data_IF_260637927898
#
_entry.id   IF_260637927898
#
_cell.length_a   1.000
_cell.length_b   1.000
_cell.length_c   1.000
_cell.angle_alpha   90.00
_cell.angle_beta   90.00
_cell.angle_gamma   90.00
#
_symmetry.space_group_name_H-M   'P 1'
#
loop_
_entity.id
_entity.type
_entity.pdbx_description
1 polymer ?
#
# COMPACT_ATOMS: atom_id res chain seq x y z
N UNK A 1 30.79 -14.61 -10.45
CA UNK A 1 30.55 -13.25 -9.81
C UNK A 1 29.93 -13.19 -8.26
N UNK A 2 30.27 -12.92 -7.16
CA UNK A 2 29.53 -12.90 -5.78
C UNK A 2 28.76 -11.73 -5.79
N UNK A 3 27.46 -11.53 -6.16
CA UNK A 3 27.00 -10.49 -6.06
C UNK A 3 26.51 -10.07 -4.84
N UNK A 4 27.39 -8.49 -4.15
CA UNK A 4 27.07 -8.19 -2.98
C UNK A 4 25.79 -8.26 -2.68
N UNK A 5 25.67 -8.72 -1.67
CA UNK A 5 24.25 -8.75 -1.02
C UNK A 5 23.77 -7.37 -0.58
N UNK A 6 22.22 -7.21 -1.57
CA UNK A 6 22.04 -5.33 -1.47
C UNK A 6 22.05 -5.10 0.25
N UNK A 7 21.78 -6.14 1.14
CA UNK A 7 21.61 -6.60 2.21
C UNK A 7 22.87 -5.76 2.83
N UNK A 8 22.96 -3.88 3.21
CA UNK A 8 23.46 -3.20 4.06
C UNK A 8 23.61 -3.47 5.63
N UNK A 9 22.81 -3.63 6.31
CA UNK A 9 22.32 -3.54 7.46
C UNK A 9 21.34 -4.25 7.98
N UNK A 10 21.03 -4.67 9.23
CA UNK A 10 19.82 -5.40 9.86
C UNK A 10 20.66 -4.81 11.20
N UNK A 11 19.58 -4.47 11.80
CA UNK A 11 19.49 -4.19 12.85
C UNK A 11 17.88 -4.43 13.89
N UNK A 12 17.97 -4.85 15.01
CA UNK A 12 16.67 -5.16 16.09
C UNK A 12 16.81 -3.79 17.55
N UNK A 13 15.67 -2.91 16.94
CA UNK A 13 15.70 -1.60 17.96
C UNK A 13 14.74 -2.50 19.24
N UNK A 14 14.77 -3.67 19.41
CA UNK A 14 13.82 -3.89 20.46
C UNK A 14 14.07 -5.61 21.36
N UNK A 15 15.27 -5.38 20.43
CA UNK A 15 16.23 -7.30 20.84
C UNK A 15 15.28 -8.25 21.24
N UNK A 16 14.40 -8.35 20.34
CA UNK A 16 13.34 -9.53 20.46
C UNK A 16 12.84 -10.22 19.10
N UNK A 17 13.66 -9.70 18.24
CA UNK A 17 13.26 -10.09 16.75
C UNK A 17 14.33 -11.29 16.29
N UNK A 18 13.48 -12.49 15.75
CA UNK A 18 14.59 -13.26 15.32
C UNK A 18 15.03 -12.84 14.27
N UNK A 19 16.61 -12.58 14.10
CA UNK A 19 17.45 -11.61 13.16
C UNK A 19 17.75 -12.63 11.34
N UNK A 20 18.21 -13.17 12.11
CA UNK A 20 18.63 -14.84 11.28
C UNK A 20 17.44 -15.28 10.36
N UNK A 21 15.84 -14.83 10.85
CA UNK A 21 14.81 -15.67 10.32
C UNK A 21 14.67 -14.14 9.37
N UNK A 22 14.78 -13.05 9.63
CA UNK A 22 14.82 -11.83 8.74
C UNK A 22 15.39 -11.32 7.75
N UNK A 23 16.55 -11.96 7.89
CA UNK A 23 18.09 -11.96 7.17
C UNK A 23 17.59 -13.00 6.03
N UNK A 24 17.08 -14.24 6.68
CA UNK A 24 17.10 -15.24 5.59
C UNK A 24 15.56 -14.73 4.85
N UNK A 25 14.69 -14.73 5.37
CA UNK A 25 13.43 -14.11 4.16
C UNK A 25 13.98 -12.84 3.26
N UNK A 26 14.70 -11.93 4.09
CA UNK A 26 15.11 -11.47 2.92
C UNK A 26 15.91 -11.44 1.71
N UNK A 27 16.91 -12.30 2.05
CA UNK A 27 17.43 -12.78 1.10
C UNK A 27 16.73 -13.74 -0.12
N UNK A 28 15.61 -14.54 0.30
CA UNK A 28 15.39 -15.69 -0.46
C UNK A 28 14.40 -14.12 -1.12
N UNK A 29 13.47 -13.38 -0.92
CA UNK A 29 12.54 -12.22 -1.87
C UNK A 29 13.66 -11.91 -2.30
N UNK A 30 14.92 -11.03 -2.15
CA UNK A 30 15.95 -10.66 -3.02
C UNK A 30 16.05 -11.24 -4.09
N UNK A 31 16.48 -12.11 -3.78
CA UNK A 31 16.79 -13.48 -4.58
C UNK A 31 15.76 -13.29 -5.83
N UNK A 32 14.28 -13.66 -5.36
CA UNK A 32 12.77 -13.61 -6.14
C UNK A 32 12.91 -12.15 -7.17
N UNK A 33 13.21 -11.28 -6.26
CA UNK A 33 13.19 -10.13 -7.49
C UNK A 33 14.57 -9.86 -8.37
N UNK A 34 15.63 -10.44 -7.73
CA UNK A 34 17.02 -10.10 -8.76
C UNK A 34 17.07 -11.26 -10.13
N UNK A 35 15.92 -12.80 -9.81
CA UNK A 35 15.42 -13.81 -11.08
C UNK A 35 14.02 -13.00 -12.16
N UNK A 36 13.18 -11.73 -11.48
CA UNK A 36 12.71 -10.72 -11.79
C UNK A 36 13.52 -9.90 -12.79
N UNK A 37 14.63 -9.51 -13.13
CA UNK A 37 15.65 -8.45 -13.00
C UNK A 37 14.83 -7.13 -12.46
N UNK A 38 14.65 -6.96 -11.72
CA UNK A 38 14.42 -6.01 -10.06
C UNK A 38 15.10 -6.25 -8.90
N UNK A 39 16.26 -6.33 -8.70
CA UNK A 39 16.60 -6.30 -7.81
C UNK A 39 16.92 -4.85 -7.71
N UNK A 40 16.99 -4.47 -5.80
CA UNK A 40 17.71 -3.21 -5.88
C UNK A 40 19.03 -2.96 -5.78
N UNK A 41 18.98 -1.78 -6.87
CA UNK A 41 20.65 -1.48 -7.46
C UNK A 41 21.77 -0.88 -6.23
N UNK A 42 20.55 -0.16 -4.87
CA UNK A 42 21.22 0.42 -3.84
C UNK A 42 21.15 -0.16 -2.90
N UNK A 43 22.28 0.21 -1.46
CA UNK A 43 22.15 -0.61 -0.65
C UNK A 43 20.60 -0.88 0.13
N UNK A 44 20.11 -1.93 0.98
CA UNK A 44 19.52 -1.80 1.61
C UNK A 44 19.59 -2.05 2.64
N UNK A 45 19.20 -1.32 3.97
CA UNK A 45 19.13 -1.82 5.28
C UNK A 45 17.65 -1.64 5.63
N UNK A 46 17.75 -3.08 6.41
CA UNK A 46 16.40 -3.21 7.60
C UNK A 46 16.47 -3.08 8.96
N UNK A 47 15.40 -2.29 9.87
CA UNK A 47 15.59 -2.44 10.92
C UNK A 47 14.02 -2.93 11.72
N UNK A 48 14.26 -3.50 12.94
CA UNK A 48 12.71 -4.31 13.42
C UNK A 48 12.93 -3.20 14.45
N UNK A 49 11.56 -2.81 14.94
CA UNK A 49 11.10 -1.48 15.93
C UNK A 49 9.72 -1.78 16.63
N UNK A 50 9.21 -1.40 17.26
CA UNK A 50 8.36 -1.36 17.53
C UNK A 50 7.24 -0.02 16.98
N UNK A 51 6.14 -0.74 15.99
CA UNK A 51 5.52 0.62 15.39
C UNK A 51 3.95 0.54 15.27
N UNK A 52 3.28 1.02 14.63
CA UNK A 52 1.47 0.58 14.91
C UNK A 52 1.10 0.13 12.93
N UNK A 53 2.17 0.35 12.02
CA UNK A 53 2.28 -0.11 11.33
C UNK A 53 2.55 -1.95 10.54
N UNK A 54 2.24 -2.17 10.31
CA UNK A 54 3.53 -3.40 9.87
C UNK A 54 4.61 -3.28 9.11
N UNK A 55 4.86 -2.18 8.29
CA UNK A 55 6.11 -1.85 7.52
C UNK A 55 6.25 -0.92 7.03
N UNK A 56 7.15 -0.24 6.69
CA UNK A 56 7.56 1.28 5.67
C UNK A 56 8.72 1.14 5.26
N UNK A 57 8.90 1.61 3.78
CA UNK A 57 10.31 1.84 3.11
C UNK A 57 10.35 3.78 3.20
N UNK A 58 11.97 3.84 3.42
CA UNK A 58 12.52 5.15 3.06
C UNK A 58 13.34 5.25 2.04
N UNK A 59 13.29 5.64 1.35
CA UNK A 59 14.19 6.14 0.28
C UNK A 59 15.00 7.05 0.04
N UNK A 60 16.31 6.92 0.19
CA UNK A 60 17.52 8.40 -0.88
C UNK A 60 17.76 8.19 -1.57
N UNK A 61 17.75 8.87 -2.64
CA UNK A 61 18.12 8.66 -4.30
C UNK A 61 19.95 8.62 -4.31
N UNK A 62 20.73 7.39 -4.74
CA UNK A 62 22.08 7.36 -4.30
C UNK A 62 22.83 7.03 -3.10
N UNK A 63 21.79 6.86 -1.68
CA UNK A 63 22.73 6.91 -0.74
C UNK A 63 22.01 5.22 -0.22
N UNK A 64 20.51 4.92 -0.43
CA UNK A 64 20.44 3.74 -0.03
C UNK A 64 18.51 3.58 0.44
N UNK A 65 18.25 2.55 1.22
CA UNK A 65 17.05 2.48 1.37
C UNK A 65 17.04 1.89 2.40
N UNK A 66 16.37 2.20 3.65
CA UNK A 66 15.76 1.74 5.31
C UNK A 66 14.74 1.00 4.50
N UNK A 67 14.51 0.03 5.16
CA UNK A 67 12.87 -0.95 5.35
C UNK A 67 12.84 -1.22 6.88
N UNK A 68 11.91 -0.82 7.62
CA UNK A 68 11.29 -0.77 8.69
C UNK A 68 10.29 -2.00 8.69
N UNK A 69 10.12 -2.90 9.62
CA UNK A 69 9.74 -3.43 10.05
C UNK A 69 8.93 -3.87 11.59
N UNK A 70 7.49 -3.75 11.55
CA UNK A 70 7.06 -4.24 12.93
C UNK A 70 7.69 -4.95 13.42
N UNK A 71 8.10 -5.57 14.49
CA UNK A 71 8.63 -6.67 15.67
C UNK A 71 6.88 -7.49 15.49
N UNK A 72 6.16 -7.29 15.60
CA UNK A 72 5.03 -7.69 14.98
C UNK A 72 4.95 -8.84 14.05
N UNK A 73 5.36 -7.97 12.65
CA UNK A 73 5.65 -8.41 11.13
C UNK A 73 6.83 -9.51 11.49
N UNK A 74 8.04 -9.53 12.21
CA UNK A 74 8.85 -10.37 12.22
C UNK A 74 8.21 -11.78 12.77
N UNK A 75 7.16 -11.89 13.78
CA UNK A 75 6.60 -13.40 14.39
C UNK A 75 5.56 -13.88 13.43
N UNK A 76 5.06 -12.95 12.32
CA UNK A 76 4.04 -13.48 11.40
C UNK A 76 4.50 -14.21 10.31
N UNK A 77 3.82 -14.94 9.39
CA UNK A 77 4.02 -16.05 8.51
C UNK A 77 3.88 -14.83 7.32
N UNK A 78 3.61 -13.59 7.90
CA UNK A 78 3.40 -12.80 6.52
C UNK A 78 5.08 -11.76 6.48
N UNK A 79 5.64 -12.40 7.00
CA UNK A 79 7.27 -11.62 7.20
C UNK A 79 7.74 -11.33 5.83
N UNK A 80 8.38 -12.36 4.86
CA UNK A 80 8.44 -12.72 3.35
C UNK A 80 7.33 -12.02 2.50
N UNK A 81 6.40 -12.17 2.69
CA UNK A 81 5.07 -11.04 1.64
C UNK A 81 5.14 -9.64 2.59
N UNK A 82 5.80 -8.88 3.37
CA UNK A 82 5.89 -7.70 3.87
C UNK A 82 7.24 -7.10 3.10
N UNK A 83 8.15 -7.89 3.29
CA UNK A 83 9.59 -7.74 2.89
C UNK A 83 9.74 -7.64 1.22
N UNK A 84 8.31 -8.36 0.29
CA UNK A 84 8.24 -7.89 -0.85
C UNK A 84 7.29 -7.28 -1.54
N UNK A 85 6.71 -6.61 -0.18
CA UNK A 85 5.88 -5.47 -0.66
C UNK A 85 7.12 -4.45 -0.70
N UNK A 86 7.48 -4.26 0.34
CA UNK A 86 8.53 -3.21 0.96
C UNK A 86 9.89 -3.04 -0.30
N UNK A 87 10.21 -4.04 -0.95
CA UNK A 87 10.78 -4.48 -1.88
C UNK A 87 10.59 -4.22 -3.06
N UNK A 88 9.03 -3.81 -3.58
CA UNK A 88 8.35 -3.25 -4.61
C UNK A 88 8.42 -1.85 -4.79
N UNK A 89 8.19 -0.96 -3.46
CA UNK A 89 8.01 0.09 -3.27
C UNK A 89 9.87 0.47 -3.42
N UNK A 90 10.86 -0.14 -2.80
CA UNK A 90 12.20 -0.12 -3.46
C UNK A 90 12.90 -0.08 -5.32
N UNK A 91 12.11 -1.05 -5.97
CA UNK A 91 11.75 -1.43 -6.91
C UNK A 91 11.33 -0.02 -8.20
N UNK A 92 9.99 0.57 -7.58
CA UNK A 92 9.37 1.09 -8.23
C UNK A 92 10.06 2.87 -8.41
N UNK A 93 10.37 2.78 -6.55
CA UNK A 93 11.14 4.38 -6.72
C UNK A 93 13.11 4.45 -7.49
N UNK A 94 13.54 3.23 -7.35
CA UNK A 94 14.36 2.69 -8.45
C UNK A 94 14.40 3.19 -10.17
N UNK A 95 13.01 2.71 -10.41
CA UNK A 95 12.58 2.67 -11.71
C UNK A 95 12.21 4.07 -12.19
N UNK A 96 12.43 5.34 -10.96
CA UNK A 96 11.89 6.39 -11.30
C UNK A 96 10.16 6.38 -11.36
N UNK A 97 9.37 5.69 -10.84
CA UNK A 97 7.73 5.22 -11.52
C UNK A 97 7.18 6.62 -10.98
N UNK A 98 5.97 7.13 -11.87
CA UNK A 98 5.90 8.79 -10.72
C UNK A 98 4.95 7.89 -9.44
N UNK A 99 4.38 7.15 -10.11
CA UNK A 99 3.70 7.27 -8.31
C UNK A 99 4.52 6.93 -7.25
N UNK A 100 5.65 6.81 -7.23
CA UNK A 100 6.50 6.95 -5.80
C UNK A 100 7.79 8.47 -6.24
N UNK A 101 7.31 9.47 -6.61
CA UNK A 101 7.99 10.93 -6.94
C UNK A 101 7.00 11.92 -5.89
N UNK A 102 7.34 12.26 -5.03
CA UNK A 102 7.08 13.01 -3.95
C UNK A 102 6.02 14.27 -4.56
N UNK A 103 6.94 14.86 -6.05
CA UNK A 103 6.70 15.76 -6.70
C UNK A 103 5.77 15.79 -7.01
N UNK A 104 5.25 14.38 -7.76
CA UNK A 104 3.81 14.65 -8.47
C UNK A 104 2.59 14.33 -7.34
N UNK A 105 2.87 13.39 -6.42
CA UNK A 105 1.97 14.12 -5.51
C UNK A 105 1.78 14.79 -4.92
N UNK A 106 2.61 16.18 -4.73
CA UNK A 106 2.23 17.38 -4.36
C UNK A 106 1.96 18.32 -5.22
N UNK A 107 1.83 18.26 -6.50
CA UNK A 107 1.51 18.74 -7.99
C UNK A 107 -0.20 18.08 -8.05
N UNK A 108 -0.30 16.82 -7.63
CA UNK A 108 -1.86 16.30 -7.93
C UNK A 108 -2.67 17.41 -6.70
N UNK A 109 -1.80 16.98 -5.23
CA UNK A 109 -2.56 17.69 -4.38
C UNK A 109 -2.94 18.85 -4.24
N UNK A 110 -2.06 19.90 -4.85
CA UNK A 110 -2.40 21.05 -5.62
C UNK A 110 -3.69 21.84 -6.78
N UNK A 111 -3.74 20.51 -7.44
CA UNK A 111 -4.90 20.60 -8.02
C UNK A 111 -6.49 20.44 -7.47
N UNK A 112 -6.74 19.94 -5.95
CA UNK A 112 -7.42 19.38 -5.33
C UNK A 112 -8.22 20.70 -4.54
N UNK A 113 -9.16 21.30 -5.08
CA UNK A 113 -9.88 22.41 -4.23
C UNK A 113 -10.73 21.80 -2.62
N UNK A 114 -10.17 21.89 -1.93
CA UNK A 114 -10.30 21.19 -0.30
C UNK A 114 -11.22 22.79 0.19
N UNK A 115 -12.39 22.55 0.77
CA UNK A 115 -13.23 22.90 1.39
C UNK A 115 -12.39 23.75 2.84
N UNK A 116 -13.08 24.78 3.31
CA UNK A 116 -12.04 25.26 4.48
C UNK A 116 -12.59 24.03 5.49
N UNK A 117 -13.78 23.69 5.46
CA UNK A 117 -14.23 22.14 6.65
C UNK A 117 -13.44 21.53 6.91
N UNK A 118 -12.81 20.97 5.79
CA UNK A 118 -12.28 19.52 5.58
C UNK A 118 -10.63 20.03 5.54
N UNK A 119 -10.18 21.33 6.17
CA UNK A 119 -8.37 21.19 5.44
C UNK A 119 -7.88 20.51 7.03
N UNK A 120 -8.95 20.35 7.78
CA UNK A 120 -7.87 19.34 8.97
C UNK A 120 -7.70 18.08 8.74
N UNK A 121 -9.05 17.01 8.22
CA UNK A 121 -8.95 16.08 7.37
C UNK A 121 -8.49 15.32 6.02
N UNK A 122 -8.36 16.19 5.45
CA UNK A 122 -7.57 16.14 4.06
C UNK A 122 -6.35 15.84 3.81
N UNK A 123 -5.07 16.49 4.81
CA UNK A 123 -4.04 15.84 4.55
C UNK A 123 -3.83 14.09 5.05
N UNK A 124 -5.00 13.87 5.76
CA UNK A 124 -5.23 12.14 6.49
C UNK A 124 -5.27 11.24 4.86
N UNK A 125 -6.53 11.66 4.17
CA UNK A 125 -7.30 11.34 3.15
C UNK A 125 -6.15 11.45 2.30
N UNK A 126 -5.38 12.28 1.87
CA UNK A 126 -4.80 12.84 0.71
C UNK A 126 -3.14 11.78 0.99
N UNK A 127 -2.98 11.71 2.36
CA UNK A 127 -1.68 10.33 2.49
C UNK A 127 -2.19 8.93 2.30
N UNK A 128 -3.96 8.53 2.85
CA UNK A 128 -4.07 6.99 2.28
C UNK A 128 -4.11 6.72 1.17
N UNK A 129 -4.66 7.92 0.31
CA UNK A 129 -4.80 7.83 -1.72
C UNK A 129 -3.62 7.70 -1.76
N UNK A 130 -2.52 8.46 -1.88
CA UNK A 130 -1.16 8.27 -1.85
C UNK A 130 -0.80 6.77 -1.87
N UNK A 131 -0.83 6.29 -0.44
CA UNK A 131 -0.26 5.43 -0.19
C UNK A 131 -0.86 4.01 -0.88
N UNK A 132 -1.98 4.14 -0.75
CA UNK A 132 -2.99 2.80 -2.13
C UNK A 132 -2.74 3.03 -2.81
N UNK A 133 -2.35 4.07 -3.69
CA UNK A 133 -1.99 3.93 -5.11
C UNK A 133 -0.40 3.78 -5.33
N UNK A 134 0.34 3.71 -4.24
CA UNK A 134 1.99 3.35 -4.03
C UNK A 134 2.06 1.92 -4.08
N UNK A 135 0.98 1.54 -3.52
CA UNK A 135 0.97 0.28 -2.78
C UNK A 135 0.66 -0.55 -4.01
N UNK A 136 -0.31 -0.50 -4.24
CA UNK A 136 -0.32 -1.86 -5.55
C UNK A 136 0.26 -1.52 -6.41
N UNK A 137 1.34 -0.30 -6.81
CA UNK A 137 2.23 -0.75 -7.97
C UNK A 137 3.35 -2.01 -7.04
N UNK A 138 3.58 -1.62 -5.73
CA UNK A 138 4.56 -2.26 -5.05
C UNK A 138 3.57 -4.09 -5.12
N UNK A 139 2.40 -3.57 -4.57
CA UNK A 139 1.84 -5.25 -4.76
C UNK A 139 2.52 -5.98 -6.21
N UNK A 140 2.23 -5.54 -7.20
CA UNK A 140 2.17 -5.62 -8.54
C UNK A 140 3.03 -6.39 -9.34
N UNK A 141 4.54 -6.29 -7.95
CA UNK A 141 5.90 -6.93 -7.57
C UNK A 141 5.52 -8.09 -7.14
N UNK A 142 4.95 -7.61 -5.96
CA UNK A 142 5.14 -8.41 -4.28
C UNK A 142 4.36 -9.67 -4.23
N UNK A 143 2.93 -9.50 -5.18
CA UNK A 143 2.15 -10.83 -4.96
C UNK A 143 2.32 -11.62 -6.00
N UNK A 144 2.94 -11.43 -7.01
CA UNK A 144 3.08 -12.10 -8.20
C UNK A 144 4.67 -13.68 -8.16
N UNK A 145 5.50 -12.37 -7.44
CA UNK A 145 6.65 -13.37 -6.90
C UNK A 145 6.87 -13.92 -5.44
N UNK A 146 6.31 -13.53 -4.86
CA UNK A 146 6.31 -13.79 -3.20
C UNK A 146 4.98 -14.30 -2.51
N UNK A 147 4.23 -13.56 -2.34
CA UNK A 147 2.94 -13.89 -2.03
C UNK A 147 1.83 -14.87 -2.48
N UNK A 148 1.42 -14.34 -3.57
CA UNK A 148 0.60 -15.53 -4.13
C UNK A 148 -0.84 -15.34 -3.50
N UNK A 149 -1.41 -16.37 -3.94
CA UNK A 149 -2.50 -16.55 -3.04
C UNK A 149 -3.02 -16.12 -1.27
N UNK A 150 -1.72 -15.92 -0.70
CA UNK A 150 -1.70 -15.88 0.78
C UNK A 150 -2.22 -14.37 1.23
N UNK A 151 -1.95 -13.42 0.34
CA UNK A 151 -2.39 -12.03 0.37
C UNK A 151 -3.80 -12.27 0.31
N UNK A 152 -4.87 -13.27 -0.23
CA UNK A 152 -6.12 -12.99 0.19
C UNK A 152 -6.83 -13.00 2.06
N UNK A 153 -6.04 -13.81 2.92
CA UNK A 153 -6.47 -13.65 3.83
C UNK A 153 -5.79 -12.34 4.79
N UNK A 154 -4.90 -11.71 4.27
CA UNK A 154 -4.06 -10.49 4.80
C UNK A 154 -5.19 -9.24 4.14
N UNK A 155 -5.92 -9.26 3.19
CA UNK A 155 -6.61 -8.21 2.53
C UNK A 155 -7.97 -8.61 3.07
N UNK A 156 -8.26 -9.75 3.08
CA UNK A 156 -9.98 -9.85 3.98
C UNK A 156 -9.85 -9.45 5.26
N UNK A 157 -8.54 -9.48 6.14
CA UNK A 157 -8.32 -9.20 7.64
C UNK A 157 -8.03 -7.50 7.90
N UNK A 158 -7.55 -6.37 6.96
CA UNK A 158 -7.89 -5.27 6.85
C UNK A 158 -9.20 -4.63 6.06
N UNK A 159 -9.85 -5.71 5.14
CA UNK A 159 -11.02 -4.96 4.83
C UNK A 159 -12.04 -5.34 6.15
N UNK A 160 -12.12 -6.28 7.19
CA UNK A 160 -13.10 -6.61 8.53
C UNK A 160 -12.46 -5.70 9.35
N UNK A 161 -11.37 -5.14 9.71
CA UNK A 161 -10.41 -4.20 10.22
C UNK A 161 -11.04 -2.88 10.01
N UNK A 162 -11.47 -2.62 9.00
CA UNK A 162 -11.69 -1.27 8.09
C UNK A 162 -13.66 -1.02 8.51
N UNK A 163 -14.11 -2.07 8.38
CA UNK A 163 -15.45 -2.20 8.97
C UNK A 163 -15.68 -1.86 10.06
N UNK A 164 -14.94 -2.79 10.60
CA UNK A 164 -15.02 -2.51 12.46
C UNK A 164 -14.62 -1.29 12.98
N UNK A 165 -14.12 -0.42 12.24
CA UNK A 165 -14.07 0.72 12.44
C UNK A 165 -15.03 1.87 12.37
N UNK A 166 -15.65 2.48 13.32
CA UNK A 166 -16.93 2.88 13.76
C UNK A 166 -16.78 4.48 14.37
N UNK A 167 -16.89 5.61 13.48
CA UNK A 167 -16.59 6.89 14.13
C UNK A 167 -17.53 7.63 13.33
N UNK A 168 -16.58 8.86 13.29
CA UNK A 168 -17.46 9.87 12.57
C UNK A 168 -16.64 10.04 10.88
N UNK A 169 -17.96 10.83 10.37
CA UNK A 169 -17.58 10.87 8.38
C UNK A 169 -16.51 10.68 7.94
N UNK A 170 -15.11 10.85 8.38
CA UNK A 170 -14.05 10.94 8.38
C UNK A 170 -13.29 9.29 8.29
N UNK A 171 -13.59 9.00 9.44
CA UNK A 171 -13.27 7.54 9.49
C UNK A 171 -14.49 6.83 8.90
N UNK A 172 -15.53 6.82 8.50
CA UNK A 172 -15.95 6.05 7.74
C UNK A 172 -15.41 6.04 6.32
N UNK A 173 -15.32 7.34 5.80
CA UNK A 173 -14.47 7.53 4.26
C UNK A 173 -12.96 6.36 4.36
N UNK A 174 -11.99 6.62 5.52
CA UNK A 174 -11.07 6.43 5.35
C UNK A 174 -11.00 4.29 5.31
N UNK A 175 -11.64 4.30 6.38
CA UNK A 175 -12.66 2.61 5.74
C UNK A 175 -12.79 2.27 4.71
N UNK A 176 -13.07 3.25 3.65
CA UNK A 176 -14.05 2.88 2.87
C UNK A 176 -13.12 2.49 1.73
N UNK A 177 -11.84 3.71 2.18
CA UNK A 177 -10.45 3.20 1.03
C UNK A 177 -10.13 2.32 1.24
N UNK A 178 -9.68 2.35 2.41
CA UNK A 178 -8.92 0.67 2.88
C UNK A 178 -9.75 -0.57 2.42
N UNK A 179 -10.56 -0.57 2.47
CA UNK A 179 -12.28 -1.63 2.02
C UNK A 179 -11.71 -1.19 0.41
N UNK A 180 -11.90 -0.57 -0.45
CA UNK A 180 -11.92 -0.48 -1.62
C UNK A 180 -10.49 -0.54 -2.63
N UNK A 181 -9.61 -0.27 -2.17
CA UNK A 181 -8.38 -0.57 -2.14
C UNK A 181 -8.04 -2.51 -2.00
N UNK A 182 -8.47 -2.77 -0.66
CA UNK A 182 -8.32 -4.03 -0.51
C UNK A 182 -8.54 -5.26 -1.58
N UNK A 183 -10.08 -4.85 -1.65
CA UNK A 183 -11.20 -5.29 -3.02
C UNK A 183 -10.13 -4.91 -4.59
N UNK A 184 -9.71 -3.79 -4.80
CA UNK A 184 -9.22 -3.64 -6.38
C UNK A 184 -8.26 -4.31 -6.19
N UNK A 185 -7.55 -4.27 -5.30
CA UNK A 185 -5.93 -4.91 -5.34
C UNK A 185 -5.82 -6.63 -5.35
N UNK A 186 -6.77 -7.31 -4.50
CA UNK A 186 -7.54 -8.44 -4.53
C UNK A 186 -8.51 -9.22 -6.11
N UNK A 187 -9.00 -8.11 -6.81
CA UNK A 187 -9.51 -8.38 -7.87
C UNK A 187 -8.38 -8.38 -9.14
N UNK A 188 -7.56 -7.29 -9.01
CA UNK A 188 -6.61 -6.73 -9.93
C UNK A 188 -5.85 -8.36 -10.32
N UNK A 189 -5.83 -8.90 -8.80
CA UNK A 189 -4.62 -10.47 -8.94
C UNK A 189 -5.38 -11.21 -9.23
N UNK A 190 -6.53 -11.41 -9.44
CA UNK A 190 -7.77 -12.74 -9.71
C UNK A 190 -7.83 -13.51 -8.52
N UNK A 191 -7.42 -12.79 -7.11
CA UNK A 191 -7.60 -13.73 -6.17
C UNK A 191 -8.99 -13.79 -5.13
N UNK A 192 -10.11 -12.85 -5.95
CA UNK A 192 -11.27 -12.80 -6.08
C UNK A 192 -12.24 -12.38 -7.06
N UNK A 193 -13.35 -13.04 -7.34
CA UNK A 193 -14.03 -12.98 -8.43
C UNK A 193 -15.63 -12.88 -8.13
N UNK A 194 -16.43 -12.19 -8.99
CA UNK A 194 -17.84 -11.95 -8.95
C UNK A 194 -18.44 -12.05 -7.96
N UNK A 195 -19.15 -12.94 -7.63
CA UNK A 195 -19.71 -13.26 -6.22
C UNK A 195 -18.71 -13.07 -4.95
N UNK A 196 -17.87 -13.27 -4.85
CA UNK A 196 -16.77 -13.68 -3.46
C UNK A 196 -17.70 -13.58 -1.92
N UNK A 197 -17.66 -14.16 -1.14
CA UNK A 197 -18.28 -13.69 -0.23
C UNK A 197 -17.93 -12.48 0.68
N UNK A 198 -16.51 -12.26 0.32
CA UNK A 198 -15.79 -10.95 0.88
C UNK A 198 -16.30 -9.43 0.20
N UNK A 199 -16.65 -9.60 -0.92
CA UNK A 199 -16.77 -8.43 -1.35
C UNK A 199 -18.32 -8.94 -1.49
N UNK A 200 -19.14 -9.26 -0.89
CA UNK A 200 -20.57 -9.47 -1.10
C UNK A 200 -20.60 -8.43 0.50
N UNK A 201 -19.37 -8.87 1.97
CA UNK A 201 -19.43 -8.91 2.61
C UNK A 201 -19.67 -7.09 2.79
N UNK A 202 -18.81 -6.93 2.17
CA UNK A 202 -18.43 -5.12 1.96
C UNK A 202 -19.21 -4.12 1.21
N UNK A 203 -20.42 -5.01 0.50
CA UNK A 203 -20.99 -4.66 -0.33
C UNK A 203 -22.23 -4.15 0.39
N UNK A 204 -22.42 -5.52 1.50
CA UNK A 204 -23.90 -4.74 2.43
C UNK A 204 -22.91 -3.81 3.11
N UNK A 205 -21.88 -4.27 4.09
CA UNK A 205 -21.33 -3.18 4.59
C UNK A 205 -21.78 -1.78 4.18
N UNK A 206 -20.76 -0.86 3.05
CA UNK A 206 -21.52 0.11 2.08
C UNK A 206 -23.06 0.16 2.29
N UNK A 207 -24.02 -0.49 1.44
CA UNK A 207 -25.01 -0.08 1.25
C UNK A 207 -26.04 -0.01 3.22
N UNK A 208 -25.80 -0.52 4.19
CA UNK A 208 -26.08 0.00 5.54
C UNK A 208 -25.61 0.74 5.88
N UNK A 209 -24.63 1.77 5.35
CA UNK A 209 -23.78 2.62 6.00
C UNK A 209 -23.56 4.07 5.13
N UNK A 210 -24.56 3.28 4.12
CA UNK A 210 -24.90 4.81 2.88
C UNK A 210 -23.67 4.75 2.11
N UNK A 211 -23.04 4.18 2.26
CA UNK A 211 -21.54 4.25 0.94
C UNK A 211 -22.43 4.43 -0.02
N UNK A 212 -21.84 5.15 -1.03
CA UNK A 212 -22.06 5.20 -2.79
C UNK A 212 -20.98 5.01 -3.49
N UNK A 213 -19.59 5.39 -3.12
CA UNK A 213 -18.51 5.05 -3.93
C UNK A 213 -17.75 4.01 -4.13
N UNK A 214 -18.19 2.89 -3.04
CA UNK A 214 -17.75 1.85 -3.05
C UNK A 214 -17.33 1.22 -4.52
N UNK A 215 -18.46 0.81 -5.05
CA UNK A 215 -18.04 -0.21 -6.68
C UNK A 215 -16.53 1.21 -7.13
N UNK A 216 -16.98 2.14 -7.29
CA UNK A 216 -16.31 3.07 -7.92
C UNK A 216 -14.14 3.02 -7.65
N UNK A 217 -14.72 3.08 -6.42
CA UNK A 217 -13.15 3.10 -5.74
C UNK A 217 -12.68 2.20 -6.30
N UNK A 218 -13.32 0.94 -5.64
CA UNK A 218 -12.88 -0.73 -6.00
C UNK A 218 -12.91 -0.78 -7.79
N UNK A 219 -13.21 -0.25 -8.42
CA UNK A 219 -13.02 -0.53 -9.72
C UNK A 219 -11.67 0.60 -10.63
N UNK A 220 -11.28 1.49 -9.56
CA UNK A 220 -10.50 2.40 -9.97
C UNK A 220 -9.18 2.28 -9.49
N UNK A 221 -9.35 1.45 -8.39
CA UNK A 221 -7.86 0.75 -7.61
C UNK A 221 -7.45 -0.92 -8.66
N UNK A 222 -8.74 -1.35 -8.80
CA UNK A 222 -8.81 -2.74 -10.17
C UNK A 222 -7.47 -2.62 -11.17
N UNK A 223 -8.33 -1.24 -11.94
CA UNK A 223 -8.41 -0.78 -13.27
C UNK A 223 -7.09 -0.30 -13.33
N UNK A 224 -6.42 0.28 -12.40
CA UNK A 224 -5.37 1.00 -11.99
C UNK A 224 -4.67 1.30 -13.17
N UNK A 225 -4.67 2.35 -14.21
CA UNK A 225 -2.96 2.00 -15.20
C UNK A 225 -1.78 2.14 -14.80
N UNK A 226 -0.92 1.63 -15.25
CA UNK A 226 0.33 1.90 -14.88
C UNK A 226 0.71 3.33 -15.49
N UNK A 227 0.98 4.24 -14.86
CA UNK A 227 1.31 5.44 -15.32
C UNK A 227 2.73 5.56 -15.81
N UNK A 228 2.96 5.69 -17.39
CA UNK A 228 3.85 6.06 -17.74
C UNK A 228 4.21 7.75 -18.02
N UNK A 229 3.76 8.53 -17.34
CA UNK A 229 4.12 9.87 -17.26
C UNK A 229 3.81 10.19 -15.89
N UNK A 230 4.26 11.55 -15.81
CA UNK A 230 3.81 12.31 -14.36
C UNK A 230 2.40 12.79 -14.92
N UNK A 231 1.75 13.58 -15.19
CA UNK A 231 0.89 14.43 -15.85
C UNK A 231 -0.41 12.92 -15.40
N UNK A 232 -0.06 12.02 -16.04
CA UNK A 232 -1.44 10.85 -15.99
C UNK A 232 -1.01 10.21 -14.30
N UNK A 233 -0.15 10.26 -13.71
CA UNK A 233 -0.44 9.70 -12.16
C UNK A 233 -0.91 10.84 -11.32
N UNK A 234 -0.47 12.43 -11.91
CA UNK A 234 -1.42 13.26 -11.25
C UNK A 234 -3.27 13.17 -11.48
N UNK A 235 -3.38 12.84 -12.67
CA UNK A 235 -4.80 12.90 -13.22
C UNK A 235 -5.61 12.09 -12.36
N UNK A 236 -4.84 10.81 -12.55
CA UNK A 236 -5.12 9.50 -11.78
C UNK A 236 -6.00 9.68 -10.05
N UNK A 237 -4.24 10.07 -9.60
CA UNK A 237 -4.66 10.47 -7.92
C UNK A 237 -5.61 11.84 -7.52
N UNK A 238 -5.85 13.18 -8.31
CA UNK A 238 -6.51 13.66 -8.45
C UNK A 238 -8.12 13.35 -8.17
N UNK A 239 -8.16 12.26 -9.42
CA UNK A 239 -9.58 11.49 -9.60
C UNK A 239 -10.05 10.88 -8.51
N UNK A 240 -9.56 10.00 -8.36
CA UNK A 240 -9.54 9.19 -6.62
C UNK A 240 -9.71 10.50 -5.38
N UNK A 241 -9.08 11.16 -5.32
CA UNK A 241 -9.10 12.56 -4.13
C UNK A 241 -10.68 13.08 -4.48
N UNK A 242 -10.93 13.64 -5.69
CA UNK A 242 -11.98 13.87 -5.69
C UNK A 242 -13.30 12.89 -5.62
N UNK A 243 -13.18 11.51 -6.02
CA UNK A 243 -14.32 10.78 -5.51
C UNK A 243 -14.21 10.62 -3.99
N UNK A 244 -12.94 10.50 -3.45
CA UNK A 244 -13.48 10.58 -1.58
C UNK A 244 -13.96 11.48 -1.20
N UNK A 245 -13.44 12.91 -1.50
CA UNK A 245 -13.73 14.06 -1.19
C UNK A 245 -15.55 14.06 -1.42
N UNK A 246 -16.28 13.84 -2.40
CA UNK A 246 -17.47 13.48 -2.86
C UNK A 246 -18.52 12.82 -2.16
N UNK A 247 -17.73 11.51 -1.59
CA UNK A 247 -18.47 10.80 -0.67
C UNK A 247 -18.61 11.46 0.71
N UNK A 248 -17.32 11.94 1.18
CA UNK A 248 -17.37 12.89 2.64
C UNK A 248 -18.45 14.07 2.17
N UNK A 249 -18.88 15.00 1.25
CA UNK A 249 -19.33 15.95 0.86
C UNK A 249 -20.98 15.36 1.45
N UNK A 250 -21.35 14.31 1.10
CA UNK A 250 -22.30 13.84 0.99
C UNK A 250 -22.46 13.08 2.33
N UNK A 251 -21.89 13.18 3.35
CA UNK A 251 -22.25 12.32 4.48
C UNK A 251 -22.96 13.80 5.87
N UNK A 252 -23.63 13.78 6.27
CA UNK A 252 -24.77 14.76 7.33
C UNK A 252 -23.36 14.86 7.91
N UNK A 253 -22.93 16.20 8.67
CA UNK A 253 -22.44 16.56 9.63
C UNK A 253 -22.90 16.07 10.62
#
# INVERSE_FOLDING_TARGET
MGGRLALQGLRDATGRADLDGVRSEFAAVHAAYAKAGRAAKWPVSVVVEEMPIMGATQSRPNEGHLIHLSLRATKSDMLAGLIAHEMGHIARTEAGHPSHDRRVHDAAMARVTVPRAFARGFPRLARSAVGHMEDIYADDLAIPLVIGERSRGFFADWIRNAMAMSGNAWDEVFGLLDIAFSLGNLERHGLVKGSDPLSKEATEFAKVRGIRSLDALTAAYRDLPDPVTSDKCEDILVDLLRTAMAELRSRPA
#
